data_IF_289501041680
#
_entry.id   IF_289501041680
#
_cell.length_a   1.000
_cell.length_b   1.000
_cell.length_c   1.000
_cell.angle_alpha   90.00
_cell.angle_beta   90.00
_cell.angle_gamma   90.00
#
_symmetry.space_group_name_H-M   'P 1'
#
loop_
_entity.id
_entity.type
_entity.pdbx_description
1 polymer ?
#
# COMPACT_ATOMS: atom_id res chain seq x y z
N UNK A 1 -24.34 15.04 10.00
CA UNK A 1 -22.62 14.93 9.90
C UNK A 1 -22.57 14.45 9.17
N UNK A 2 -22.40 14.17 8.06
CA UNK A 2 -21.43 13.69 6.64
C UNK A 2 -19.91 13.51 7.08
N UNK A 3 -19.44 13.14 7.96
CA UNK A 3 -17.62 13.05 8.29
C UNK A 3 -17.61 12.54 6.48
N UNK A 4 -16.50 13.25 5.83
CA UNK A 4 -16.11 13.44 4.95
C UNK A 4 -14.87 11.96 5.22
N UNK A 5 -15.05 11.08 4.90
CA UNK A 5 -13.89 10.24 5.28
C UNK A 5 -12.75 10.75 4.65
N UNK A 6 -12.10 11.53 5.34
CA UNK A 6 -10.89 11.66 4.59
C UNK A 6 -10.00 10.67 3.85
N UNK A 7 -9.69 11.18 2.81
CA UNK A 7 -9.29 10.05 1.90
C UNK A 7 -7.88 9.51 2.24
N UNK A 8 -8.12 8.59 3.13
CA UNK A 8 -6.75 8.03 4.07
C UNK A 8 -5.56 8.10 2.73
N UNK A 9 -4.62 8.43 3.50
CA UNK A 9 -3.12 8.52 2.29
C UNK A 9 -2.80 7.04 1.90
N UNK A 10 -3.07 5.85 3.10
CA UNK A 10 -3.34 4.68 2.67
C UNK A 10 -4.09 4.20 1.62
N UNK A 11 -5.64 4.66 1.81
CA UNK A 11 -6.29 3.92 0.34
C UNK A 11 -5.90 4.74 -1.12
N UNK A 12 -5.25 5.43 -1.02
CA UNK A 12 -4.67 6.96 -1.99
C UNK A 12 -3.38 5.68 -2.54
N UNK A 13 -2.67 5.43 -2.01
CA UNK A 13 -0.96 4.91 -2.19
C UNK A 13 -1.88 3.44 -2.51
N UNK A 14 -2.84 2.59 -2.20
CA UNK A 14 -2.91 1.48 -2.84
C UNK A 14 -3.82 1.71 -3.98
N UNK A 15 -4.61 3.03 -3.99
CA UNK A 15 -5.12 2.86 -5.26
C UNK A 15 -3.91 3.16 -6.62
N UNK A 16 -3.19 4.17 -6.05
CA UNK A 16 -1.98 4.90 -7.13
C UNK A 16 -1.03 3.58 -7.34
N UNK A 17 -0.99 2.32 -6.52
CA UNK A 17 0.20 1.15 -6.93
C UNK A 17 -0.97 0.32 -7.81
N UNK A 18 -2.13 -0.25 -7.60
CA UNK A 18 -2.98 -0.67 -8.38
C UNK A 18 -3.54 0.10 -9.59
N UNK A 19 -3.41 1.13 -9.54
CA UNK A 19 -2.63 1.70 -11.05
C UNK A 19 -1.67 1.39 -12.09
N UNK A 20 -0.81 1.98 -11.06
CA UNK A 20 0.67 1.68 -11.88
C UNK A 20 0.80 0.44 -12.70
N UNK A 21 0.07 -0.55 -11.75
CA UNK A 21 0.29 -2.27 -12.12
C UNK A 21 -0.99 -2.22 -13.04
N UNK A 22 -1.76 -1.71 -13.57
CA UNK A 22 -2.55 -1.72 -14.33
C UNK A 22 -2.09 -0.90 -15.88
N UNK A 23 -1.61 0.09 -15.38
CA UNK A 23 -0.58 0.50 -16.54
C UNK A 23 0.35 0.24 -17.55
N UNK A 24 1.23 -0.77 -16.44
CA UNK A 24 2.11 -1.70 -16.77
C UNK A 24 1.89 -3.12 -16.95
N UNK A 25 0.46 -3.07 -17.06
CA UNK A 25 -0.24 -4.72 -17.76
C UNK A 25 0.18 -5.59 -16.31
N UNK A 26 0.33 -5.63 -15.05
CA UNK A 26 1.09 -6.61 -14.27
C UNK A 26 -0.05 -7.01 -13.37
N UNK A 27 -1.35 -6.37 -13.60
CA UNK A 27 -1.99 -6.95 -12.70
C UNK A 27 -2.70 -8.55 -12.81
N UNK A 28 -2.95 -9.34 -14.58
CA UNK A 28 -3.09 -10.72 -13.93
C UNK A 28 -1.87 -11.50 -13.81
N UNK A 29 -0.61 -10.87 -14.07
CA UNK A 29 0.40 -11.92 -13.41
C UNK A 29 0.74 -11.55 -12.05
N UNK A 30 0.60 -10.48 -11.09
CA UNK A 30 0.43 -10.39 -9.99
C UNK A 30 -0.31 -11.31 -9.04
N UNK A 31 0.46 -12.30 -8.67
CA UNK A 31 0.16 -13.58 -7.52
C UNK A 31 -0.01 -13.07 -6.14
N UNK A 32 0.83 -12.26 -6.18
CA UNK A 32 0.84 -11.64 -4.33
C UNK A 32 1.17 -10.07 -4.39
N UNK A 33 0.93 -9.58 -3.38
CA UNK A 33 1.21 -7.78 -2.88
C UNK A 33 1.55 -7.86 -1.41
N UNK A 34 2.68 -7.66 -1.57
CA UNK A 34 3.25 -6.95 0.20
C UNK A 34 3.21 -5.69 0.41
N UNK A 35 2.70 -5.50 1.45
CA UNK A 35 2.61 -4.00 2.42
C UNK A 35 3.31 -3.60 3.43
N UNK A 36 4.63 -3.29 3.68
CA UNK A 36 5.56 -2.87 4.93
C UNK A 36 4.78 -1.76 5.32
N UNK A 37 4.00 -1.49 6.11
CA UNK A 37 4.35 -0.10 6.91
C UNK A 37 5.10 0.48 7.86
N UNK A 38 5.60 1.70 7.91
CA UNK A 38 6.75 2.00 8.86
C UNK A 38 6.19 3.25 9.55
N UNK A 39 6.60 3.38 10.53
CA UNK A 39 6.26 4.47 11.80
C UNK A 39 5.12 3.99 12.01
N UNK A 40 4.51 5.15 13.05
CA UNK A 40 3.26 5.10 13.92
C UNK A 40 1.86 5.23 13.19
N UNK A 41 2.16 4.44 11.71
CA UNK A 41 0.20 3.67 11.72
C UNK A 41 -0.67 3.48 12.20
N UNK A 42 -1.35 3.23 11.40
CA UNK A 42 -2.23 2.75 12.63
C UNK A 42 -3.31 1.50 11.61
N UNK A 43 -3.93 0.49 12.37
CA UNK A 43 -4.46 -0.43 11.56
C UNK A 43 -5.36 -0.24 10.89
N UNK A 44 -6.68 0.78 10.78
CA UNK A 44 -6.85 1.20 9.80
C UNK A 44 -6.46 1.70 8.67
N UNK A 45 -5.54 2.47 8.65
CA UNK A 45 -4.51 2.48 7.13
C UNK A 45 -4.12 1.15 6.82
N UNK A 46 -4.07 0.01 7.16
CA UNK A 46 -4.17 -1.47 6.40
C UNK A 46 -5.65 -1.56 6.01
N UNK A 47 -6.50 -1.37 6.28
CA UNK A 47 -7.80 -1.81 5.90
C UNK A 47 -8.20 -0.88 5.03
N UNK A 48 -7.82 0.93 5.02
CA UNK A 48 -7.93 1.52 4.01
C UNK A 48 -6.94 1.39 2.93
N UNK A 49 -5.74 0.63 3.26
CA UNK A 49 -4.87 -0.19 2.50
C UNK A 49 -5.28 -0.62 1.20
N UNK A 50 -6.02 -2.34 1.61
CA UNK A 50 -6.50 -2.93 1.52
C UNK A 50 -7.78 -2.20 0.61
N UNK A 51 -8.50 -1.76 1.09
CA UNK A 51 -9.41 -1.28 0.03
C UNK A 51 -9.16 -0.62 -1.21
N UNK A 52 -7.82 0.22 -0.91
CA UNK A 52 -7.06 0.64 -1.89
C UNK A 52 -7.02 -0.01 -3.37
N UNK A 53 -6.28 -1.03 -2.68
CA UNK A 53 -5.75 -2.25 -3.40
C UNK A 53 -6.97 -2.96 -4.38
N UNK A 54 -8.19 -3.07 -3.74
CA UNK A 54 -8.73 -4.41 -4.11
C UNK A 54 -9.98 -4.10 -5.72
N UNK A 55 -10.12 -2.84 -5.10
CA UNK A 55 -10.69 -1.67 -6.49
C UNK A 55 -10.40 -2.69 -8.08
N UNK A 56 -8.69 -2.33 -7.89
CA UNK A 56 -7.78 -3.31 -9.81
C UNK A 56 -7.96 -4.81 -9.65
N UNK A 57 -8.05 -5.45 -8.33
CA UNK A 57 -8.36 -6.88 -8.83
C UNK A 57 -9.74 -7.82 -8.29
N UNK A 58 -10.57 -7.29 -9.22
CA UNK A 58 -12.03 -7.68 -9.16
C UNK A 58 -12.61 -9.54 -9.58
N UNK A 59 -11.66 -9.61 -10.55
CA UNK A 59 -12.18 -11.49 -10.83
C UNK A 59 -10.85 -12.37 -10.28
N UNK A 60 -9.78 -12.04 -9.76
CA UNK A 60 -8.76 -12.70 -9.18
C UNK A 60 -7.64 -11.87 -7.81
N UNK A 61 -7.98 -11.37 -6.61
CA UNK A 61 -7.56 -11.35 -5.88
C UNK A 61 -5.97 -11.67 -5.52
N UNK A 62 -5.08 -10.84 -5.32
CA UNK A 62 -3.72 -11.55 -5.67
C UNK A 62 -3.40 -11.58 -3.68
N UNK A 63 -2.65 -12.60 -3.04
CA UNK A 63 -2.46 -13.02 -1.88
C UNK A 63 -2.06 -11.64 -1.18
N UNK A 64 -2.74 -10.75 -0.39
CA UNK A 64 -1.91 -9.55 0.49
C UNK A 64 -1.59 -10.01 1.84
N UNK A 65 -0.17 -10.07 1.71
CA UNK A 65 0.67 -10.08 3.30
C UNK A 65 1.10 -8.41 4.01
N UNK A 66 0.47 -7.99 4.81
CA UNK A 66 0.45 -6.92 5.69
C UNK A 66 2.08 -7.14 6.58
N UNK A 67 2.79 -6.24 6.76
CA UNK A 67 3.79 -6.49 7.89
C UNK A 67 3.63 -4.86 7.79
N UNK A 68 3.74 -4.82 9.82
CA UNK A 68 4.30 -3.56 10.32
C UNK A 68 5.37 -4.21 10.85
N UNK A 69 6.55 -3.01 10.37
CA UNK A 69 7.41 -2.43 11.30
C UNK A 69 7.32 -1.76 12.11
N UNK A 70 7.43 -2.23 13.23
CA UNK A 70 6.76 -1.02 14.48
C UNK A 70 8.12 -0.26 14.80
N UNK A 71 8.97 0.23 14.35
CA UNK A 71 10.24 1.12 14.70
C UNK A 71 10.36 1.91 12.94
N UNK A 72 9.89 3.40 12.90
CA UNK A 72 10.70 4.41 12.05
C UNK A 72 11.89 4.12 12.65
N UNK A 73 12.67 3.56 10.91
CA UNK A 73 13.90 3.86 11.31
C UNK A 73 14.16 5.32 10.37
N UNK A 74 14.87 6.24 11.23
CA UNK A 74 15.45 7.74 10.99
C UNK A 74 15.93 7.54 9.44
N UNK A 75 16.11 6.20 8.40
CA UNK A 75 16.44 6.14 7.26
C UNK A 75 15.53 5.93 6.43
N UNK A 76 14.67 6.02 6.63
CA UNK A 76 13.63 5.59 5.85
C UNK A 76 12.02 6.51 5.66
N UNK A 77 12.04 8.10 5.19
CA UNK A 77 10.64 8.74 5.57
C UNK A 77 9.42 8.24 4.96
N UNK A 78 9.96 6.72 4.05
CA UNK A 78 8.37 6.12 3.97
C UNK A 78 7.12 5.45 5.33
N UNK A 79 6.88 6.19 4.93
CA UNK A 79 5.40 5.30 6.11
C UNK A 79 4.82 3.84 5.02
N UNK A 80 4.83 3.66 3.78
CA UNK A 80 4.50 2.10 3.38
C UNK A 80 5.32 2.54 2.16
N UNK A 81 5.84 0.89 2.31
CA UNK A 81 6.09 -0.13 1.07
C UNK A 81 5.37 -0.95 0.36
N UNK A 82 5.43 -0.28 -0.98
CA UNK A 82 4.26 -1.69 -1.90
C UNK A 82 5.18 -2.62 -2.48
N UNK A 83 5.47 -4.01 -3.07
CA UNK A 83 5.83 -4.73 -3.16
C UNK A 83 4.81 -6.01 -4.19
N UNK A 84 4.67 -5.89 -5.98
CA UNK A 84 3.96 -6.69 -6.26
C UNK A 84 5.01 -8.10 -6.73
N UNK A 85 4.52 -9.41 -6.43
CA UNK A 85 5.27 -10.54 -6.97
C UNK A 85 4.58 -11.09 -7.91
N UNK A 86 5.22 -11.79 -8.78
CA UNK A 86 4.46 -13.35 -9.87
C UNK A 86 4.37 -14.63 -8.79
N UNK A 87 3.99 -15.75 -9.04
CA UNK A 87 3.72 -16.87 -8.82
C UNK A 87 4.89 -17.71 -8.61
N UNK A 88 6.47 -16.95 -9.34
CA UNK A 88 7.49 -17.82 -8.59
C UNK A 88 8.34 -16.65 -7.90
N UNK A 89 7.34 -15.85 -7.10
CA UNK A 89 8.15 -14.76 -6.15
C UNK A 89 8.88 -13.95 -6.65
N UNK A 90 8.82 -13.62 -7.92
CA UNK A 90 9.99 -11.89 -8.40
C UNK A 90 9.22 -11.26 -8.52
N UNK A 91 10.02 -10.11 -7.94
CA UNK A 91 9.38 -8.83 -7.64
C UNK A 91 9.10 -8.18 -9.23
N UNK A 92 7.64 -7.93 -9.45
CA UNK A 92 7.42 -7.00 -10.61
C UNK A 92 6.99 -5.49 -10.43
N UNK A 93 6.51 -5.13 -9.40
CA UNK A 93 6.66 -4.08 -9.06
C UNK A 93 6.94 -3.00 -7.66
N UNK A 94 8.01 -2.89 -7.19
CA UNK A 94 8.12 -1.95 -6.33
C UNK A 94 7.91 -0.41 -5.90
N UNK A 95 7.07 -0.17 -5.19
CA UNK A 95 6.61 1.82 -4.98
C UNK A 95 6.87 2.03 -3.08
N UNK A 96 7.50 3.05 -3.04
CA UNK A 96 7.75 3.75 -1.57
C UNK A 96 6.74 4.48 -1.54
N UNK A 97 5.81 5.07 -0.56
CA UNK A 97 4.59 6.37 -0.54
C UNK A 97 4.87 6.35 1.24
N UNK A 98 4.71 7.92 1.08
CA UNK A 98 4.64 8.72 2.15
C UNK A 98 3.19 8.53 2.67
N UNK A 99 3.17 8.09 3.87
CA UNK A 99 1.66 7.83 4.53
C UNK A 99 1.49 8.33 5.30
N UNK A 100 0.99 8.97 6.84
CA UNK A 100 0.86 9.56 7.82
C UNK A 100 0.90 11.15 8.19
N UNK A 101 0.62 11.78 8.73
CA UNK A 101 0.49 13.30 8.55
C UNK A 101 2.37 13.59 9.27
N UNK A 102 2.42 14.49 8.23
CA UNK A 102 4.12 15.33 8.43
C UNK A 102 3.91 16.05 9.50
N UNK A 103 3.82 15.60 11.11
CA UNK A 103 3.12 15.81 12.43
C UNK A 103 4.80 16.47 12.97
N UNK A 104 5.88 16.99 12.15
CA UNK A 104 6.89 17.71 12.56
C UNK A 104 7.38 18.93 12.01
N UNK A 105 7.00 19.90 12.69
CA UNK A 105 7.87 21.26 13.45
C UNK A 105 6.68 22.05 13.92
N UNK A 106 6.51 22.01 15.30
CA UNK A 106 6.18 23.20 16.19
C UNK A 106 7.31 23.00 17.08
#
# INVERSE_FOLDING_TARGET
MTETLSESPARHAGQRFAQALAWTQLIAVTARVEATLHAAGSLEDLFALEAGLGAAFPARPPVCELTWAGEASDVEPSGLRLAAFDEAGRVLLRRNYLVGQADHAR
#
